data_IF_909339419746
#
_entry.id   IF_909339419746
#
_cell.length_a   1.000
_cell.length_b   1.000
_cell.length_c   1.000
_cell.angle_alpha   90.00
_cell.angle_beta   90.00
_cell.angle_gamma   90.00
#
_symmetry.space_group_name_H-M   'P 1'
#
loop_
_entity.id
_entity.type
_entity.pdbx_description
1 polymer ?
#
# COMPACT_ATOMS: atom_id res chain seq x y z
N UNK A 1 -2.68 -4.92 21.39
CA UNK A 1 -1.89 -5.54 20.30
C UNK A 1 -2.75 -5.43 19.31
N UNK A 2 -1.82 -5.71 18.05
CA UNK A 2 -2.87 -5.52 16.79
C UNK A 2 -3.69 -6.65 16.54
N UNK A 3 -4.97 -5.69 16.07
CA UNK A 3 -6.43 -6.35 15.76
C UNK A 3 -6.74 -6.55 14.10
N UNK A 4 -5.15 -5.82 13.41
CA UNK A 4 -5.50 -6.35 11.39
C UNK A 4 -4.42 -5.76 11.27
N UNK A 5 -3.97 -6.25 10.41
CA UNK A 5 -2.98 -5.71 9.15
C UNK A 5 -3.70 -5.12 7.97
N UNK A 6 -2.42 -4.07 7.56
CA UNK A 6 -2.94 -3.11 6.24
C UNK A 6 -1.20 -3.53 5.38
N UNK A 7 -1.29 -3.19 4.22
CA UNK A 7 -0.22 -2.60 3.57
C UNK A 7 -0.11 -1.22 2.86
N UNK A 8 1.28 -0.87 2.91
CA UNK A 8 1.39 0.60 2.45
C UNK A 8 2.94 0.86 2.18
N UNK A 9 2.80 1.73 1.17
CA UNK A 9 4.44 1.95 0.84
C UNK A 9 4.96 3.39 0.66
N UNK A 10 5.91 3.36 1.41
CA UNK A 10 6.82 4.47 1.65
C UNK A 10 7.31 5.30 0.52
N UNK A 11 7.23 6.69 -0.14
CA UNK A 11 7.97 7.16 -0.98
C UNK A 11 8.30 8.65 -0.56
N UNK A 12 9.16 8.90 -1.44
CA UNK A 12 9.75 10.07 -1.88
C UNK A 12 9.34 10.71 -2.39
N UNK A 13 9.13 12.35 -2.58
CA UNK A 13 7.96 12.96 -3.49
C UNK A 13 7.98 14.74 -2.61
N UNK A 14 8.46 15.22 -3.68
CA UNK A 14 9.21 16.75 -3.33
C UNK A 14 10.10 17.07 -2.28
N UNK A 15 10.78 16.18 -1.70
CA UNK A 15 11.87 16.49 -0.69
C UNK A 15 11.12 15.90 0.47
N UNK A 16 9.88 15.01 0.63
CA UNK A 16 8.99 15.15 1.62
C UNK A 16 8.97 13.31 1.49
N UNK A 17 9.27 12.54 2.45
CA UNK A 17 8.94 11.14 2.86
C UNK A 17 7.31 11.28 3.26
N UNK A 18 6.98 10.23 2.68
CA UNK A 18 5.64 10.29 2.61
C UNK A 18 5.10 8.54 2.92
N UNK A 19 3.90 7.72 3.65
CA UNK A 19 3.52 7.19 3.68
C UNK A 19 2.56 6.95 2.84
N UNK A 20 1.83 5.83 1.60
CA UNK A 20 0.90 5.58 0.95
C UNK A 20 0.63 4.47 1.57
N UNK A 21 -1.27 4.65 1.43
CA UNK A 21 -2.16 3.25 1.77
C UNK A 21 -3.90 3.99 1.01
N UNK A 22 -4.62 2.75 1.36
CA UNK A 22 -6.02 3.08 1.18
C UNK A 22 -6.75 3.29 2.42
N UNK A 23 -7.93 4.53 1.60
CA UNK A 23 -8.60 4.48 2.95
C UNK A 23 -9.61 3.58 3.57
N UNK A 24 -10.05 3.06 3.09
CA UNK A 24 -10.40 1.78 3.75
C UNK A 24 -10.03 1.03 4.95
N UNK A 25 -8.44 0.66 5.05
CA UNK A 25 -7.72 0.23 5.95
C UNK A 25 -7.56 1.40 6.82
N UNK A 26 -7.26 2.74 6.37
CA UNK A 26 -6.81 3.58 7.30
C UNK A 26 -8.02 4.67 8.05
N UNK A 27 -9.35 4.47 7.68
CA UNK A 27 -10.09 5.51 7.83
C UNK A 27 -10.46 5.09 9.40
N UNK A 28 -10.73 3.84 10.04
CA UNK A 28 -10.91 3.72 11.22
C UNK A 28 -9.87 4.39 12.07
N UNK A 29 -11.00 4.98 13.83
CA UNK A 29 -10.08 5.65 14.80
C UNK A 29 -8.94 4.58 15.42
N UNK A 30 -8.65 2.88 14.37
CA UNK A 30 -7.73 2.32 14.80
C UNK A 30 -6.07 3.36 14.73
N UNK A 31 -5.64 3.26 16.10
CA UNK A 31 -4.06 3.78 16.38
C UNK A 31 -2.93 3.10 15.46
N UNK A 32 -3.38 2.92 14.34
CA UNK A 32 -2.42 2.13 13.49
C UNK A 32 -0.71 2.32 13.36
N UNK A 33 -0.38 1.67 13.18
CA UNK A 33 1.57 1.92 13.06
C UNK A 33 2.03 0.95 12.55
N UNK A 34 3.08 1.87 11.91
CA UNK A 34 4.18 1.33 10.37
C UNK A 34 5.11 0.37 11.35
N UNK A 35 5.13 -1.23 10.72
CA UNK A 35 6.14 -1.76 11.51
C UNK A 35 7.31 -1.59 10.94
N UNK A 36 8.61 -1.54 11.79
CA UNK A 36 9.61 -0.82 11.36
C UNK A 36 10.83 -2.12 10.95
N UNK A 37 10.89 -3.05 12.39
CA UNK A 37 11.64 -4.47 12.27
C UNK A 37 11.46 -4.55 14.13
N UNK A 38 11.45 -5.79 13.61
CA UNK A 38 11.50 -7.00 15.05
C UNK A 38 13.01 -6.41 15.36
N UNK A 39 13.29 -6.44 16.69
CA UNK A 39 14.55 -6.89 17.30
C UNK A 39 14.32 -7.65 18.68
N UNK A 40 15.74 -8.79 18.36
CA UNK A 40 15.26 -9.99 19.06
C UNK A 40 15.60 -9.51 20.71
N UNK A 41 14.68 -10.33 21.53
CA UNK A 41 14.12 -9.90 23.05
C UNK A 41 13.83 -8.53 23.03
N UNK A 42 13.56 -7.52 22.21
CA UNK A 42 12.75 -6.15 22.71
C UNK A 42 11.23 -6.15 22.02
N UNK A 43 11.54 -7.16 21.07
CA UNK A 43 10.00 -6.94 20.68
C UNK A 43 9.54 -5.85 19.07
N UNK A 44 8.65 -6.14 18.21
CA UNK A 44 8.87 -5.17 17.13
C UNK A 44 8.79 -3.58 17.40
N UNK A 45 9.89 -3.24 16.73
CA UNK A 45 9.80 -1.46 16.98
C UNK A 45 8.72 -1.01 15.49
N UNK A 46 8.06 -0.19 16.61
CA UNK A 46 6.97 0.72 15.34
C UNK A 46 7.03 1.84 15.39
N UNK A 47 6.51 2.56 14.06
CA UNK A 47 6.46 4.60 14.66
C UNK A 47 5.17 4.62 14.19
N UNK A 48 4.56 5.68 14.51
CA UNK A 48 3.43 6.28 14.47
C UNK A 48 3.19 7.27 13.58
N UNK A 49 2.73 7.37 12.22
CA UNK A 49 2.52 7.93 11.43
C UNK A 49 1.14 9.37 12.16
N UNK A 50 0.75 9.72 12.98
CA UNK A 50 -0.28 10.25 13.37
C UNK A 50 -1.65 9.91 12.58
N UNK A 51 -2.11 11.38 12.57
CA UNK A 51 -2.93 10.70 11.10
C UNK A 51 -2.97 11.18 9.99
N UNK A 52 -3.99 10.37 8.86
CA UNK A 52 -4.04 10.27 7.63
C UNK A 52 -5.23 11.46 6.91
N UNK A 53 -4.07 11.70 5.68
CA UNK A 53 -5.42 12.76 4.98
C UNK A 53 -6.20 11.81 3.79
N UNK A 54 -7.12 12.06 3.59
CA UNK A 54 -7.99 11.33 3.00
C UNK A 54 -8.84 12.03 1.70
N UNK A 55 -9.03 12.06 0.58
CA UNK A 55 -9.89 12.58 -0.37
C UNK A 55 -11.46 12.38 -0.75
N UNK A 56 -11.97 12.80 -0.85
CA UNK A 56 -13.22 13.45 -1.57
C UNK A 56 -13.41 13.95 -3.05
N UNK A 57 -14.14 13.25 -3.37
CA UNK A 57 -14.39 13.66 -5.05
C UNK A 57 -15.83 14.45 -4.89
N UNK A 58 -16.45 15.72 -5.64
CA UNK A 58 -17.32 15.98 -5.23
C UNK A 58 -17.76 16.05 -6.84
N UNK A 59 -18.96 16.29 -7.82
CA UNK A 59 -19.18 16.90 -9.14
C UNK A 59 -19.86 18.23 -8.71
N UNK A 60 -19.62 19.00 -9.29
CA UNK A 60 -20.39 20.63 -8.92
C UNK A 60 -21.40 20.56 -9.52
N UNK A 61 -22.44 20.90 -8.26
CA UNK A 61 -24.26 21.28 -8.51
C UNK A 61 -24.22 20.17 -7.69
N UNK A 62 -23.51 18.70 -7.09
CA UNK A 62 -23.92 17.79 -6.31
C UNK A 62 -23.65 18.05 -4.88
N UNK A 63 -24.72 17.62 -3.53
CA UNK A 63 -24.27 17.32 -2.61
C UNK A 63 -23.93 16.36 -2.31
N UNK A 64 -23.43 14.99 -2.88
CA UNK A 64 -22.53 13.85 -2.67
C UNK A 64 -21.05 14.24 -2.89
N UNK A 65 -20.45 13.87 -2.05
CA UNK A 65 -19.57 13.91 -1.76
C UNK A 65 -19.13 12.09 -2.01
N UNK A 66 -18.05 11.54 -2.92
CA UNK A 66 -17.64 10.24 -2.84
C UNK A 66 -16.40 9.95 -2.27
N UNK A 67 -16.45 9.37 -1.10
CA UNK A 67 -15.14 8.88 -0.70
C UNK A 67 -14.10 8.43 -1.69
N UNK A 68 -13.01 8.66 -2.11
CA UNK A 68 -12.05 7.72 -2.72
C UNK A 68 -10.72 7.14 -1.63
N UNK A 69 -11.07 5.75 -2.31
CA UNK A 69 -9.70 4.30 -1.51
C UNK A 69 -8.51 5.03 -1.24
N UNK A 70 -8.13 5.99 -1.20
CA UNK A 70 -6.79 6.82 -0.85
C UNK A 70 -6.06 7.24 0.45
N UNK A 71 -5.23 7.05 0.64
CA UNK A 71 -4.79 7.55 1.99
C UNK A 71 -3.21 7.44 2.06
N UNK A 72 -2.79 9.21 2.61
CA UNK A 72 -1.67 9.60 2.67
C UNK A 72 -1.31 10.33 3.95
N UNK A 73 0.17 10.24 4.42
CA UNK A 73 0.50 11.24 5.57
C UNK A 73 2.56 11.38 5.08
N UNK A 74 2.91 12.48 5.69
CA UNK A 74 4.06 12.51 6.27
C UNK A 74 4.38 12.05 6.85
N UNK A 75 5.84 11.65 7.07
CA UNK A 75 6.01 10.77 8.26
C UNK A 75 7.70 11.29 8.30
N UNK A 76 9.12 10.73 9.23
CA UNK A 76 10.14 11.84 9.36
C UNK A 76 10.61 10.87 8.32
N UNK A 77 11.78 12.01 7.98
CA UNK A 77 13.01 12.05 6.11
C UNK A 77 13.34 10.83 6.20
N UNK A 78 13.89 10.35 7.29
CA UNK A 78 14.64 9.24 8.09
C UNK A 78 14.07 7.98 7.71
N UNK A 79 12.76 7.78 7.61
CA UNK A 79 12.00 6.63 8.12
C UNK A 79 12.50 6.20 7.44
N UNK A 80 12.52 4.44 7.62
CA UNK A 80 12.85 3.27 7.13
C UNK A 80 12.25 2.00 7.58
N UNK A 81 12.09 1.28 6.97
CA UNK A 81 11.67 -0.14 7.53
C UNK A 81 12.02 -1.41 6.81
N UNK A 82 12.05 -2.36 7.42
CA UNK A 82 12.80 -3.82 7.52
C UNK A 82 11.45 -4.60 6.74
N UNK A 83 11.71 -5.46 5.84
CA UNK A 83 11.49 -7.02 5.72
C UNK A 83 12.11 -8.29 6.58
N UNK A 84 11.87 -8.78 7.24
CA UNK A 84 12.62 -9.64 7.85
C UNK A 84 11.70 -10.79 8.30
N UNK A 85 12.69 -11.97 7.75
CA UNK A 85 12.45 -13.27 7.57
C UNK A 85 12.49 -13.89 9.48
N UNK A 86 11.60 -13.84 10.05
CA UNK A 86 11.25 -14.43 12.00
C UNK A 86 10.84 -15.56 12.38
N UNK A 87 12.08 -16.84 13.19
CA UNK A 87 11.22 -17.93 13.02
C UNK A 87 10.26 -17.80 14.04
N UNK A 88 9.50 -18.78 14.58
CA UNK A 88 8.14 -18.39 15.74
C UNK A 88 8.99 -18.31 16.83
N UNK A 89 10.73 -18.77 17.35
CA UNK A 89 10.92 -18.55 18.22
C UNK A 89 11.54 -16.96 18.78
N UNK A 90 11.53 -16.33 17.10
CA UNK A 90 11.69 -15.20 17.19
C UNK A 90 13.28 -14.69 16.93
N UNK A 91 14.20 -15.40 16.00
CA UNK A 91 15.60 -15.31 15.92
C UNK A 91 15.06 -14.99 14.66
N UNK A 92 16.26 -13.93 14.05
CA UNK A 92 15.98 -13.24 12.84
C UNK A 92 16.59 -14.23 11.40
N UNK A 93 16.14 -14.88 10.35
CA UNK A 93 16.72 -15.33 9.36
C UNK A 93 17.73 -14.41 8.64
N UNK A 94 16.54 -13.28 8.04
CA UNK A 94 17.28 -12.60 6.90
C UNK A 94 16.62 -11.27 7.16
N UNK A 95 17.32 -9.84 6.84
CA UNK A 95 16.68 -8.75 6.65
C UNK A 95 17.27 -8.36 5.34
N UNK A 96 15.95 -7.22 5.35
CA UNK A 96 16.06 -6.04 3.75
C UNK A 96 15.36 -5.47 3.83
N UNK A 97 15.92 -4.27 4.02
CA UNK A 97 15.29 -2.85 3.55
C UNK A 97 14.36 -2.62 2.66
N UNK A 98 13.05 -2.41 3.18
CA UNK A 98 12.12 -2.39 2.26
C UNK A 98 12.58 -0.70 1.50
N UNK A 99 12.15 -1.28 0.21
CA UNK A 99 12.05 0.10 -0.94
C UNK A 99 11.21 1.38 -0.46
N UNK A 100 12.13 2.43 -0.63
CA UNK A 100 11.18 3.50 -0.94
C UNK A 100 11.13 4.31 -2.52
N UNK A 101 10.00 4.62 -3.00
CA UNK A 101 9.71 4.81 -4.06
C UNK A 101 9.85 6.22 -4.72
N UNK A 102 9.95 6.23 -5.58
CA UNK A 102 9.85 7.74 -6.12
C UNK A 102 9.38 7.71 -7.44
N UNK A 103 8.05 7.71 -6.93
CA UNK A 103 7.12 7.50 -8.69
C UNK A 103 6.86 8.36 -8.87
N UNK A 104 6.71 8.49 -10.57
CA UNK A 104 6.80 8.83 -12.03
C UNK A 104 5.38 9.03 -12.11
N UNK A 105 4.14 9.95 -11.48
CA UNK A 105 3.02 9.81 -11.57
C UNK A 105 2.19 10.08 -12.96
N UNK A 106 3.15 10.42 -13.76
CA UNK A 106 2.63 10.42 -15.38
C UNK A 106 3.01 9.03 -16.09
N UNK A 107 3.08 7.78 -15.24
CA UNK A 107 3.42 6.97 -16.07
C UNK A 107 1.78 5.98 -16.19
N UNK A 108 1.69 5.77 -16.49
CA UNK A 108 -0.01 4.99 -16.84
C UNK A 108 0.07 3.51 -17.49
N UNK A 109 -0.20 2.97 -16.64
CA UNK A 109 -0.39 1.03 -16.77
C UNK A 109 -0.88 0.86 -18.48
N UNK A 110 -0.25 0.05 -19.18
CA UNK A 110 -0.31 -0.21 -20.52
C UNK A 110 -0.41 -1.94 -20.41
N UNK A 111 -1.17 -2.25 -21.84
CA UNK A 111 -1.73 -4.03 -21.61
C UNK A 111 -0.30 -4.61 -22.08
N UNK A 112 1.19 -3.88 -22.87
CA UNK A 112 1.85 -4.70 -23.34
C UNK A 112 2.78 -5.23 -22.00
N UNK A 113 2.79 -4.76 -21.09
CA UNK A 113 3.27 -4.51 -19.41
C UNK A 113 3.05 -5.68 -19.11
N UNK A 114 3.96 -6.28 -17.92
CA UNK A 114 3.56 -6.60 -16.75
C UNK A 114 3.64 -6.11 -15.24
N UNK A 115 2.94 -6.75 -14.24
CA UNK A 115 2.71 -5.83 -13.35
C UNK A 115 3.08 -7.05 -12.16
N UNK A 116 3.16 -6.53 -10.84
CA UNK A 116 3.14 -7.06 -9.26
C UNK A 116 3.11 -6.58 -8.49
N UNK A 117 2.65 -6.83 -7.66
CA UNK A 117 2.79 -6.23 -5.98
C UNK A 117 2.99 -7.34 -4.93
N UNK A 118 3.77 -7.43 -3.66
CA UNK A 118 3.72 -8.21 -2.57
C UNK A 118 3.15 -7.47 -1.37
N UNK A 119 2.91 -8.66 -0.32
CA UNK A 119 2.39 -7.92 0.87
C UNK A 119 2.37 -9.27 1.52
N UNK A 120 2.03 -8.67 2.72
CA UNK A 120 2.10 -9.67 4.40
C UNK A 120 0.89 -10.01 4.20
N UNK A 121 0.52 -11.30 4.70
CA UNK A 121 -0.61 -11.64 4.93
C UNK A 121 -0.61 -13.19 5.90
N UNK A 122 -1.85 -13.66 6.13
CA UNK A 122 -1.92 -14.79 7.52
C UNK A 122 -1.17 -14.15 8.75
N UNK A 123 -1.37 -13.00 9.03
CA UNK A 123 -1.17 -12.76 10.34
C UNK A 123 -1.30 -13.21 11.88
N UNK A 124 -0.50 -13.42 12.17
CA UNK A 124 -0.60 -14.28 13.98
C UNK A 124 0.41 -14.00 14.83
N UNK A 125 0.18 -14.29 15.85
CA UNK A 125 0.59 -13.81 17.30
C UNK A 125 1.30 -15.12 17.94
N UNK A 126 2.70 -15.15 18.09
CA UNK A 126 3.28 -16.02 18.32
C UNK A 126 4.15 -15.53 20.30
N UNK A 127 3.07 -15.94 20.97
CA UNK A 127 3.09 -14.76 22.40
C UNK A 127 2.68 -13.23 22.40
N UNK A 128 3.49 -12.58 23.32
CA UNK A 128 2.60 -10.87 23.47
C UNK A 128 3.42 -10.64 22.85
N UNK A 129 4.79 -10.83 21.94
CA UNK A 129 6.08 -10.16 21.51
C UNK A 129 6.19 -10.44 19.85
N UNK A 130 5.76 -10.86 19.59
CA UNK A 130 5.69 -11.61 18.01
C UNK A 130 5.28 -11.75 16.96
N UNK A 131 4.83 -10.99 16.34
CA UNK A 131 3.90 -10.89 15.59
C UNK A 131 4.47 -11.82 13.87
N UNK A 132 3.78 -12.65 13.39
CA UNK A 132 4.49 -13.54 12.37
C UNK A 132 3.28 -13.58 11.41
N UNK A 133 3.73 -13.22 9.78
CA UNK A 133 3.15 -13.14 8.76
C UNK A 133 3.93 -13.88 7.65
N UNK A 134 2.92 -14.74 6.68
CA UNK A 134 3.68 -14.84 5.31
C UNK A 134 3.62 -13.86 4.33
N UNK A 135 4.74 -13.76 3.64
CA UNK A 135 5.01 -12.78 2.62
C UNK A 135 5.09 -13.39 1.29
N UNK A 136 3.55 -12.69 0.80
CA UNK A 136 3.46 -13.10 -0.87
C UNK A 136 3.70 -12.30 -1.80
N UNK A 137 4.50 -13.11 -2.67
CA UNK A 137 4.30 -12.10 -4.26
C UNK A 137 3.56 -12.79 -5.17
N UNK A 138 2.68 -11.63 -5.82
CA UNK A 138 1.80 -12.04 -7.08
C UNK A 138 2.27 -11.50 -8.49
N UNK A 139 3.34 -11.92 -8.92
CA UNK A 139 3.13 -11.39 -10.40
C UNK A 139 3.01 -11.87 -11.46
N UNK A 140 2.74 -11.46 -12.55
CA UNK A 140 2.49 -11.56 -14.12
C UNK A 140 0.85 -11.09 -14.33
N UNK A 141 0.43 -10.03 -13.21
CA UNK A 141 -0.19 -9.32 -13.32
C UNK A 141 -0.92 -8.90 -14.77
N UNK A 142 -1.92 -8.79 -15.30
CA UNK A 142 -2.32 -8.26 -16.72
C UNK A 142 -3.37 -6.97 -16.64
N UNK A 143 -2.82 -5.81 -16.75
CA UNK A 143 -3.55 -4.56 -17.09
C UNK A 143 -4.62 -4.69 -17.83
N UNK A 144 -5.91 -4.31 -17.44
CA UNK A 144 -7.26 -4.77 -18.40
C UNK A 144 -7.96 -3.49 -18.92
N UNK A 145 -7.79 -2.71 -18.30
CA UNK A 145 -8.55 -1.04 -18.22
C UNK A 145 -8.59 -0.55 -16.53
N UNK A 146 -8.76 0.96 -16.63
CA UNK A 146 -8.99 1.77 -16.14
C UNK A 146 -10.40 2.16 -15.56
N UNK A 147 -11.09 1.95 -14.38
CA UNK A 147 -12.77 2.53 -14.52
C UNK A 147 -13.26 3.06 -13.24
N UNK A 148 -13.52 4.30 -12.80
CA UNK A 148 -14.00 4.81 -11.82
C UNK A 148 -13.10 5.55 -10.80
N UNK A 149 -11.31 5.37 -11.57
CA UNK A 149 -10.95 5.40 -10.52
C UNK A 149 -10.03 4.31 -10.57
N UNK A 150 -10.24 3.31 -10.44
CA UNK A 150 -9.10 1.87 -10.04
C UNK A 150 -8.76 1.37 -11.50
N UNK A 151 -7.53 1.05 -11.38
CA UNK A 151 -6.76 -0.21 -12.69
C UNK A 151 -7.24 -1.30 -12.48
N UNK A 152 -7.77 -1.92 -12.80
CA UNK A 152 -8.35 -3.58 -13.36
C UNK A 152 -7.05 -4.50 -13.72
N UNK A 153 -6.38 -4.94 -12.43
CA UNK A 153 -5.21 -6.11 -13.26
C UNK A 153 -6.05 -7.44 -12.96
N UNK A 154 -5.74 -8.37 -14.26
CA UNK A 154 -5.96 -9.98 -14.66
C UNK A 154 -4.82 -11.05 -14.14
N UNK A 155 -5.43 -11.30 -12.66
CA UNK A 155 -4.21 -12.63 -12.06
C UNK A 155 -4.41 -13.43 -13.37
N UNK A 156 -3.06 -14.05 -13.22
CA UNK A 156 -2.29 -15.01 -13.95
C UNK A 156 -3.18 -16.52 -14.03
N UNK A 157 -3.50 -16.81 -12.40
CA UNK A 157 -4.30 -17.82 -12.03
C UNK A 157 -5.77 -17.24 -11.37
N UNK A 158 -6.89 -18.40 -11.22
CA UNK A 158 -7.83 -18.43 -10.43
C UNK A 158 -7.96 -17.74 -9.25
N UNK A 159 -8.62 -16.87 -8.97
CA UNK A 159 -8.79 -15.73 -7.59
C UNK A 159 -8.58 -16.95 -6.56
N UNK A 160 -7.78 -17.67 -5.61
CA UNK A 160 -7.73 -17.71 -4.35
C UNK A 160 -9.00 -17.82 -3.04
N UNK A 161 -10.12 -17.10 -3.58
CA UNK A 161 -11.00 -15.98 -2.77
C UNK A 161 -9.85 -14.93 -1.85
N UNK A 162 -10.67 -13.94 -1.02
CA UNK A 162 -10.15 -12.83 -0.50
C UNK A 162 -9.57 -12.83 0.42
N UNK A 163 -9.60 -14.15 1.48
CA UNK A 163 -8.36 -14.25 2.54
C UNK A 163 -6.93 -14.33 2.39
N UNK A 164 -7.00 -14.97 1.20
CA UNK A 164 -5.36 -14.73 0.41
C UNK A 164 -4.59 -13.73 0.18
N UNK A 165 -5.63 -12.98 0.10
CA UNK A 165 -5.14 -11.11 0.23
C UNK A 165 -5.37 -10.43 1.13
N UNK A 166 -5.71 -10.46 2.32
CA UNK A 166 -5.97 -9.61 3.52
C UNK A 166 -4.68 -9.62 3.99
N UNK A 167 -4.71 -8.33 4.32
CA UNK A 167 -3.65 -8.00 4.78
C UNK A 167 -2.84 -7.05 2.97
N UNK A 168 -3.38 -7.08 2.19
CA UNK A 168 -2.17 -6.61 0.93
C UNK A 168 -3.01 -5.10 0.53
N UNK A 169 -4.22 -4.49 1.05
CA UNK A 169 -4.95 -3.32 0.96
C UNK A 169 -3.66 -2.16 0.98
N UNK A 170 -3.43 -1.53 0.31
CA UNK A 170 -2.75 -0.74 -0.12
C UNK A 170 -1.13 -1.22 -0.38
N UNK A 171 -1.00 -1.84 -0.72
CA UNK A 171 0.07 -2.67 -1.24
C UNK A 171 0.87 -1.93 -2.47
N UNK A 172 2.34 -1.51 -2.88
CA UNK A 172 2.27 -1.03 -4.53
C UNK A 172 1.91 -1.88 -5.35
N UNK A 173 1.27 -1.81 -6.69
CA UNK A 173 1.40 -1.93 -7.83
C UNK A 173 2.54 -1.45 -8.61
N UNK A 174 3.49 -2.75 -8.74
CA UNK A 174 4.68 -1.68 -9.60
C UNK A 174 4.58 -2.54 -11.20
N UNK A 175 5.13 -2.24 -12.04
CA UNK A 175 5.60 -2.68 -13.57
C UNK A 175 6.86 -2.64 -13.33
N UNK A 176 7.49 -3.63 -14.64
CA UNK A 176 8.57 -4.53 -14.54
C UNK A 176 10.30 -3.71 -14.18
N UNK A 177 9.47 -2.34 -14.46
CA UNK A 177 10.81 -1.06 -14.08
C UNK A 177 11.13 -0.27 -12.87
N UNK A 178 9.86 -0.97 -12.36
CA UNK A 178 9.83 -0.78 -10.32
C UNK A 178 8.94 0.51 -10.33
N UNK A 179 8.17 1.12 -11.14
CA UNK A 179 7.62 2.15 -10.92
C UNK A 179 5.87 1.86 -10.34
N UNK A 180 5.47 2.82 -9.32
CA UNK A 180 4.38 2.47 -8.76
C UNK A 180 3.00 3.34 -9.30
N UNK A 181 2.65 2.00 -9.90
CA UNK A 181 1.22 2.94 -10.69
C UNK A 181 -0.11 2.52 -9.96
N UNK A 182 0.08 1.88 -8.88
CA UNK A 182 -1.61 2.07 -8.22
C UNK A 182 -1.22 1.03 -6.61
N UNK A 183 -2.37 1.48 -6.03
CA UNK A 183 -2.33 0.87 -5.05
C UNK A 183 -3.10 -0.48 -4.54
N UNK A 184 -3.17 -1.67 -4.03
CA UNK A 184 -4.24 -2.37 -3.83
C UNK A 184 -5.31 -1.82 -3.36
N UNK A 185 -6.22 -1.98 -3.51
CA UNK A 185 -7.81 -1.85 -2.75
C UNK A 185 -8.87 -2.74 -2.73
N UNK A 186 -8.90 -3.77 -3.68
CA UNK A 186 -10.11 -5.31 -3.62
C UNK A 186 -9.55 -6.14 -4.62
N UNK A 187 -10.25 -7.21 -4.16
CA UNK A 187 -10.24 -8.14 -4.94
C UNK A 187 -11.45 -8.84 -5.98
N UNK A 188 -11.92 -9.52 -7.07
CA UNK A 188 -12.75 -9.75 -7.69
C UNK A 188 -12.81 -10.95 -8.34
N UNK A 189 -13.44 -12.37 -7.69
CA UNK A 189 -13.27 -13.52 -7.67
C UNK A 189 -13.43 -14.05 -8.65
N UNK A 190 -15.07 -13.64 -9.53
CA UNK A 190 -15.58 -13.92 -10.67
C UNK A 190 -14.51 -13.51 -12.26
N UNK A 191 -13.88 -12.20 -11.65
CA UNK A 191 -13.29 -11.66 -12.66
C UNK A 191 -12.06 -12.35 -12.22
N UNK A 192 -11.37 -12.76 -11.79
CA UNK A 192 -9.51 -12.96 -11.18
C UNK A 192 -8.87 -12.05 -11.06
N UNK A 193 -9.68 -10.78 -10.76
CA UNK A 193 -9.13 -9.29 -10.81
C UNK A 193 -8.39 -8.34 -9.69
N UNK A 194 -7.67 -8.05 -9.65
CA UNK A 194 -7.46 -7.27 -8.16
C UNK A 194 -7.40 -5.48 -9.03
N UNK A 195 -8.16 -4.59 -8.09
CA UNK A 195 -8.65 -3.21 -8.45
C UNK A 195 -7.36 -2.34 -7.42
N UNK A 196 -6.95 -1.76 -8.55
CA UNK A 196 -5.36 -0.58 -7.68
C UNK A 196 -5.91 0.46 -7.77
N UNK A 197 -6.18 1.80 -6.56
CA UNK A 197 -6.36 3.30 -7.10
C UNK A 197 -4.96 3.90 -8.22
N UNK A 198 -5.60 4.48 -8.91
CA UNK A 198 -4.74 4.93 -9.81
C UNK A 198 -3.83 6.35 -9.15
N UNK A 199 -2.61 6.03 -8.82
CA UNK A 199 -1.71 6.88 -8.58
C UNK A 199 -1.80 7.98 -8.99
N UNK A 200 -1.45 8.08 -10.37
CA UNK A 200 -1.64 9.33 -11.50
C UNK A 200 -2.77 10.29 -11.18
N UNK A 201 -4.04 9.49 -10.69
CA UNK A 201 -4.98 10.18 -10.88
C UNK A 201 -5.11 11.48 -9.49
N UNK A 202 -4.63 11.02 -8.89
CA UNK A 202 -4.14 11.91 -7.40
C UNK A 202 -3.42 12.58 -7.17
N UNK A 203 -2.03 12.38 -8.25
CA UNK A 203 -1.15 13.09 -7.83
C UNK A 203 -1.42 14.96 -7.65
N UNK A 204 -2.21 15.22 -8.04
CA UNK A 204 -2.77 16.52 -7.50
C UNK A 204 -2.98 17.14 -6.59
N UNK A 205 -3.78 16.42 -5.94
CA UNK A 205 -3.74 15.93 -4.06
C UNK A 205 -2.22 15.76 -3.46
N UNK A 206 -1.37 15.27 -3.90
CA UNK A 206 -0.06 15.47 -3.48
C UNK A 206 0.51 16.89 -3.26
N UNK A 207 0.80 17.12 -4.67
CA UNK A 207 0.89 18.80 -5.13
C UNK A 207 0.62 19.33 -4.24
N UNK A 208 -1.01 19.95 -3.72
CA UNK A 208 -0.94 20.81 -3.19
C UNK A 208 -1.13 20.33 -1.76
N UNK A 209 -0.92 19.47 -1.31
CA UNK A 209 -0.46 19.09 0.24
C UNK A 209 0.64 19.55 0.51
N UNK A 210 1.94 18.99 -0.16
CA UNK A 210 3.21 18.82 0.07
C UNK A 210 3.97 20.05 -1.09
N UNK A 211 3.12 20.92 -1.78
CA UNK A 211 3.39 22.76 -2.10
C UNK A 211 4.62 22.08 -3.56
N UNK A 212 3.85 21.37 -4.66
CA UNK A 212 3.73 21.71 -5.66
C UNK A 212 3.60 23.13 -6.33
N UNK A 213 4.23 24.27 -5.99
CA UNK A 213 3.68 25.58 -6.35
C UNK A 213 4.11 26.04 -8.25
N UNK A 214 4.47 25.20 -8.53
CA UNK A 214 4.89 25.35 -10.24
C UNK A 214 3.93 25.37 -11.32
N UNK A 215 2.87 24.89 -10.37
CA UNK A 215 1.06 24.89 -11.57
C UNK A 215 0.07 25.44 -10.81
N UNK A 216 0.41 26.40 -9.74
CA UNK A 216 -0.54 27.12 -9.22
C UNK A 216 -0.70 28.66 -9.48
#
# INVERSE_FOLDING_TARGET
MPIGIASGCLIDYLGKRIILSVFHATKRDANWVIEIKYEEQKGTQIYRPGGFNYLGEMKLGSSEIKEIDFSYTEVASDLCSFFQEITPKGKILSETTREIFSPKFDILPSKEETYGFSGQVMAEMHGNHTLATEHRVYPDLKYERTENGYHQFKLPFSHPGHEHFRGCSGAPILDTKGNVVALVCHGEVEKNSIYGISLARYKLALDITFGDLTNA
#
